data_IF_989988899581
#
_entry.id   IF_989988899581
#
_cell.length_a   1.000
_cell.length_b   1.000
_cell.length_c   1.000
_cell.angle_alpha   90.00
_cell.angle_beta   90.00
_cell.angle_gamma   90.00
#
_symmetry.space_group_name_H-M   'P 1'
#
loop_
_entity.id
_entity.type
_entity.pdbx_description
1 polymer ?
#
# COMPACT_ATOMS: atom_id res chain seq x y z
N UNK A 1 14.26 -31.86 -12.45
CA UNK A 1 15.23 -32.70 -12.68
C UNK A 1 15.64 -32.68 -14.67
N UNK A 2 15.60 -32.48 -15.11
CA UNK A 2 16.39 -32.90 -16.29
C UNK A 2 17.90 -32.80 -16.08
N UNK A 3 18.09 -33.95 -15.84
CA UNK A 3 19.35 -34.85 -16.02
C UNK A 3 19.46 -35.98 -16.99
N UNK A 4 19.72 -35.14 -18.29
CA UNK A 4 19.35 -35.27 -19.82
C UNK A 4 20.88 -35.22 -20.28
N UNK A 5 22.30 -35.78 -20.49
CA UNK A 5 22.91 -35.73 -21.07
C UNK A 5 22.94 -35.25 -22.50
N UNK A 6 23.43 -33.99 -22.70
CA UNK A 6 23.84 -33.59 -24.33
C UNK A 6 25.28 -33.80 -24.59
N UNK A 7 25.48 -35.05 -25.26
CA UNK A 7 26.62 -34.89 -25.55
C UNK A 7 26.83 -34.17 -26.87
N UNK A 8 27.96 -33.38 -26.82
CA UNK A 8 28.50 -32.44 -28.22
C UNK A 8 28.74 -33.07 -29.27
N UNK A 9 27.86 -32.70 -30.40
CA UNK A 9 27.91 -33.14 -32.02
C UNK A 9 28.00 -32.11 -32.56
N UNK A 10 29.60 -31.84 -32.91
CA UNK A 10 30.08 -30.32 -33.08
C UNK A 10 29.15 -30.47 -35.02
N UNK A 11 27.98 -29.54 -35.52
CA UNK A 11 27.55 -29.19 -36.39
C UNK A 11 26.05 -28.63 -36.60
N UNK A 12 25.88 -28.38 -35.79
CA UNK A 12 24.16 -27.89 -35.42
C UNK A 12 24.21 -26.59 -34.73
N UNK A 13 23.88 -25.35 -35.45
CA UNK A 13 23.22 -23.86 -34.85
C UNK A 13 22.50 -24.40 -33.43
N UNK A 14 22.90 -24.46 -32.54
CA UNK A 14 22.00 -24.76 -31.00
C UNK A 14 21.11 -23.15 -31.12
N UNK A 15 19.60 -23.54 -31.53
CA UNK A 15 18.39 -22.59 -31.31
C UNK A 15 18.77 -22.35 -30.49
N UNK A 16 18.38 -20.95 -29.76
CA UNK A 16 17.93 -20.62 -28.33
C UNK A 16 16.91 -21.32 -28.10
N UNK A 17 17.03 -22.12 -26.90
CA UNK A 17 15.90 -23.15 -26.62
C UNK A 17 14.89 -21.76 -26.05
N UNK A 18 13.64 -21.91 -26.25
CA UNK A 18 12.82 -20.69 -25.84
C UNK A 18 12.97 -20.72 -24.35
N UNK A 19 13.48 -20.09 -23.94
CA UNK A 19 13.60 -19.34 -22.90
C UNK A 19 12.14 -18.25 -22.22
N UNK A 20 12.31 -17.20 -22.98
CA UNK A 20 10.58 -16.38 -23.05
C UNK A 20 9.49 -17.44 -22.84
N UNK A 21 8.92 -17.96 -23.34
CA UNK A 21 8.19 -18.45 -23.59
C UNK A 21 7.25 -19.86 -21.93
N UNK A 22 8.61 -20.25 -21.39
CA UNK A 22 8.37 -21.12 -20.34
C UNK A 22 8.44 -19.94 -18.83
N UNK A 23 9.06 -19.03 -19.21
CA UNK A 23 9.56 -17.87 -18.18
C UNK A 23 8.12 -16.94 -18.32
N UNK A 24 7.38 -16.64 -19.09
CA UNK A 24 5.93 -15.83 -19.86
C UNK A 24 4.69 -16.71 -19.26
N UNK A 25 4.88 -18.02 -19.02
CA UNK A 25 4.01 -19.36 -18.61
C UNK A 25 3.77 -18.96 -17.13
N UNK A 26 5.08 -19.09 -16.45
CA UNK A 26 5.16 -19.27 -15.36
C UNK A 26 5.03 -17.80 -14.21
N UNK A 27 5.19 -17.07 -15.59
CA UNK A 27 4.81 -15.26 -14.40
C UNK A 27 3.57 -14.87 -14.71
N UNK A 28 2.64 -15.43 -15.61
CA UNK A 28 1.36 -15.20 -16.12
C UNK A 28 1.10 -16.03 -14.76
N UNK A 29 0.97 -17.34 -14.71
CA UNK A 29 0.25 -18.58 -13.78
C UNK A 29 0.29 -17.81 -12.64
N UNK A 30 1.74 -17.36 -12.11
CA UNK A 30 1.66 -16.22 -11.19
C UNK A 30 1.07 -15.44 -10.75
N UNK A 31 0.64 -14.53 -11.68
CA UNK A 31 -0.27 -13.19 -11.67
C UNK A 31 -1.29 -13.49 -11.68
N UNK A 32 -1.98 -14.40 -11.75
CA UNK A 32 -3.61 -15.27 -12.10
C UNK A 32 -3.58 -15.38 -10.68
N UNK A 33 -2.69 -16.17 -10.21
CA UNK A 33 -2.82 -17.05 -8.43
C UNK A 33 -3.24 -15.81 -7.27
N UNK A 34 -2.04 -14.83 -7.92
CA UNK A 34 -1.95 -13.55 -6.65
C UNK A 34 -3.12 -12.82 -6.98
N UNK A 35 -3.92 -12.42 -8.28
CA UNK A 35 -5.80 -11.76 -8.47
C UNK A 35 -6.08 -12.70 -7.68
N UNK A 36 -6.47 -13.70 -7.50
CA UNK A 36 -7.32 -14.54 -6.70
C UNK A 36 -7.11 -14.95 -5.31
N UNK A 37 -5.99 -14.40 -4.54
CA UNK A 37 -4.87 -14.50 -3.29
C UNK A 37 -6.07 -12.97 -2.70
N UNK A 38 -5.74 -11.86 -4.06
CA UNK A 38 -5.83 -10.84 -3.47
C UNK A 38 -7.76 -10.46 -3.03
N UNK A 39 -8.23 -10.95 -3.98
CA UNK A 39 -9.47 -11.31 -3.76
C UNK A 39 -9.98 -11.19 -2.80
N UNK A 40 -9.37 -12.87 -2.28
CA UNK A 40 -10.16 -13.50 -1.18
C UNK A 40 -9.40 -13.04 -0.05
N UNK A 41 -8.31 -12.12 0.16
CA UNK A 41 -7.70 -10.92 1.24
C UNK A 41 -8.33 -9.84 1.07
N UNK A 42 -8.96 -9.23 0.51
CA UNK A 42 -10.09 -8.21 0.42
C UNK A 42 -10.99 -8.19 1.15
N UNK A 43 -11.91 -9.14 1.93
CA UNK A 43 -12.63 -9.78 1.96
C UNK A 43 -13.26 -9.29 4.00
N UNK A 44 -11.92 -10.20 4.30
CA UNK A 44 -11.35 -10.12 5.61
C UNK A 44 -12.32 -8.83 6.60
N UNK A 45 -10.79 -8.00 6.35
CA UNK A 45 -10.97 -6.62 6.51
C UNK A 45 -12.36 -6.14 6.16
N UNK A 46 -12.83 -5.98 5.62
CA UNK A 46 -14.52 -5.56 5.35
C UNK A 46 -15.45 -5.97 6.04
N UNK A 47 -15.21 -7.24 6.22
CA UNK A 47 -16.58 -7.95 6.76
C UNK A 47 -16.13 -7.79 8.42
N UNK A 48 -15.40 -8.00 8.68
CA UNK A 48 -15.06 -7.35 10.35
C UNK A 48 -15.60 -6.24 10.83
N UNK A 49 -15.09 -5.36 9.80
CA UNK A 49 -15.52 -4.19 10.38
C UNK A 49 -17.14 -3.99 9.94
N UNK A 50 -18.22 -4.48 9.28
CA UNK A 50 -19.59 -4.67 9.21
C UNK A 50 -19.90 -5.42 10.26
N UNK A 51 -19.18 -6.73 10.88
CA UNK A 51 -19.85 -7.43 12.08
C UNK A 51 -19.82 -6.79 13.43
N UNK A 52 -18.40 -6.01 13.17
CA UNK A 52 -18.42 -5.09 15.03
C UNK A 52 -19.41 -4.20 14.72
N UNK A 53 -19.95 -3.80 13.57
CA UNK A 53 -21.33 -2.74 13.55
C UNK A 53 -22.21 -3.73 13.75
N UNK A 54 -22.20 -4.55 13.34
CA UNK A 54 -23.53 -5.19 13.72
C UNK A 54 -24.01 -5.97 15.21
N UNK A 55 -22.97 -6.46 15.35
CA UNK A 55 -22.88 -7.14 16.59
C UNK A 55 -23.15 -5.72 18.02
N UNK A 56 -22.34 -4.91 17.82
CA UNK A 56 -21.86 -3.79 18.91
C UNK A 56 -22.52 -2.53 18.61
N UNK A 57 -22.94 -1.63 19.97
CA UNK A 57 -23.75 -0.29 20.04
C UNK A 57 -22.22 0.80 19.67
N UNK A 58 -22.79 1.73 19.68
CA UNK A 58 -22.00 2.74 18.98
C UNK A 58 -20.82 3.47 19.98
N UNK A 59 -20.25 3.02 21.45
CA UNK A 59 -19.31 3.38 21.93
C UNK A 59 -18.50 2.27 22.27
N UNK A 60 -19.40 0.44 22.14
CA UNK A 60 -18.38 -0.46 21.77
C UNK A 60 -17.60 -0.94 20.66
N UNK A 61 -18.99 -0.54 19.63
CA UNK A 61 -17.97 -0.71 18.35
C UNK A 61 -16.83 0.18 18.27
N UNK A 62 -16.60 1.61 18.58
CA UNK A 62 -15.66 2.03 18.18
C UNK A 62 -14.53 1.60 19.36
N UNK A 63 -14.45 1.08 20.60
CA UNK A 63 -13.64 0.38 21.20
C UNK A 63 -12.94 -0.84 20.29
N UNK A 64 -13.85 -1.59 19.70
CA UNK A 64 -13.72 -2.59 18.98
C UNK A 64 -12.55 -2.40 17.92
N UNK A 65 -13.12 -1.53 16.63
CA UNK A 65 -12.66 -0.74 15.86
C UNK A 65 -11.21 -0.51 16.20
N UNK A 66 -10.95 0.27 17.62
CA UNK A 66 -9.48 0.51 17.82
C UNK A 66 -8.79 -0.25 18.02
N UNK A 67 -9.33 -1.60 18.44
CA UNK A 67 -8.47 -2.52 18.89
C UNK A 67 -8.01 -3.03 17.63
N UNK A 68 -8.85 -3.35 16.60
CA UNK A 68 -8.79 -3.53 15.41
C UNK A 68 -7.84 -3.28 14.51
N UNK A 69 -7.61 -1.48 14.54
CA UNK A 69 -6.85 -1.35 14.45
C UNK A 69 -5.02 -0.97 14.58
N UNK A 70 -5.25 -1.58 15.88
CA UNK A 70 -4.07 -1.47 16.62
C UNK A 70 -3.22 -3.10 15.62
N UNK A 71 -4.46 -4.55 16.00
CA UNK A 71 -3.43 -5.45 14.97
C UNK A 71 -3.66 -5.56 13.75
N UNK A 72 -4.21 -4.28 13.36
CA UNK A 72 -3.58 -4.33 11.57
C UNK A 72 -2.22 -3.41 11.79
N UNK A 73 -2.01 -2.23 12.62
CA UNK A 73 -1.13 -2.11 12.55
C UNK A 73 0.57 -2.86 13.03
N UNK A 74 0.45 -3.91 13.73
CA UNK A 74 1.32 -4.76 14.05
C UNK A 74 1.76 -5.36 12.94
N UNK A 75 0.77 -6.11 11.92
CA UNK A 75 0.69 -6.85 10.81
C UNK A 75 1.85 -6.38 9.90
N UNK A 76 2.25 -5.31 9.57
CA UNK A 76 3.59 -4.45 8.45
C UNK A 76 4.58 -4.74 9.80
N UNK A 77 5.06 -5.03 11.03
CA UNK A 77 6.52 -4.79 11.44
C UNK A 77 6.16 -6.56 11.62
N UNK A 78 5.42 -7.46 11.44
CA UNK A 78 5.41 -8.75 12.13
C UNK A 78 5.92 -9.14 10.79
N UNK A 79 5.35 -9.22 9.78
CA UNK A 79 5.37 -9.77 8.14
C UNK A 79 6.69 -10.19 8.11
N UNK A 80 7.62 -8.49 7.43
CA UNK A 80 8.88 -8.43 7.18
C UNK A 80 9.79 -8.71 8.33
N UNK A 81 9.64 -9.17 9.11
CA UNK A 81 10.37 -9.98 10.38
C UNK A 81 10.43 -11.31 10.31
N UNK A 82 9.17 -11.53 10.19
CA UNK A 82 8.72 -13.02 9.94
C UNK A 82 9.37 -13.59 8.89
N UNK A 83 9.08 -12.60 7.33
CA UNK A 83 9.54 -13.11 6.03
C UNK A 83 11.48 -13.08 6.30
N UNK A 84 11.89 -12.34 7.05
CA UNK A 84 13.40 -12.12 7.37
C UNK A 84 13.73 -13.48 7.44
N UNK A 85 13.34 -13.63 8.56
CA UNK A 85 14.13 -14.56 9.68
C UNK A 85 13.32 -16.28 9.10
N UNK A 86 12.68 -16.99 8.11
CA UNK A 86 12.31 -17.32 7.37
C UNK A 86 13.34 -17.82 6.56
N UNK A 87 14.03 -16.63 5.85
CA UNK A 87 14.35 -16.82 4.73
C UNK A 87 15.87 -17.65 4.83
N UNK A 88 16.25 -16.86 6.31
CA UNK A 88 17.51 -17.62 6.77
C UNK A 88 17.56 -18.94 7.21
N UNK A 89 16.56 -19.57 7.52
CA UNK A 89 16.89 -20.98 7.87
C UNK A 89 15.93 -21.68 7.07
N UNK A 90 15.26 -21.46 6.10
CA UNK A 90 14.43 -22.14 4.76
C UNK A 90 14.34 -21.44 3.73
N UNK A 91 13.51 -22.21 2.72
CA UNK A 91 13.55 -21.46 1.22
C UNK A 91 12.73 -20.51 1.22
N UNK A 92 11.98 -19.63 0.08
CA UNK A 92 10.98 -18.79 0.17
C UNK A 92 9.77 -19.51 -0.04
N UNK A 93 9.64 -20.57 -0.79
CA UNK A 93 8.58 -21.38 -0.28
C UNK A 93 7.70 -21.40 0.94
N UNK A 94 8.83 -21.31 2.51
CA UNK A 94 7.91 -21.37 3.73
C UNK A 94 7.07 -20.23 3.99
N UNK A 95 7.59 -18.91 3.10
CA UNK A 95 6.51 -17.92 3.43
C UNK A 95 4.89 -18.56 3.50
N UNK A 96 5.08 -18.51 1.66
CA UNK A 96 3.49 -19.17 1.02
C UNK A 96 2.95 -20.43 2.01
N UNK A 97 3.82 -21.33 2.45
CA UNK A 97 3.05 -22.42 3.72
C UNK A 97 2.38 -22.02 4.70
N UNK A 98 3.36 -20.40 5.53
CA UNK A 98 3.08 -20.09 6.50
C UNK A 98 1.30 -19.56 5.76
N UNK A 99 1.19 -18.38 5.09
CA UNK A 99 -0.05 -18.21 4.66
C UNK A 99 -0.76 -18.76 4.44
N UNK A 100 -0.85 -19.92 3.39
CA UNK A 100 -1.89 -21.26 4.02
C UNK A 100 -1.98 -21.40 5.47
N UNK A 101 -1.29 -22.07 6.84
CA UNK A 101 -1.67 -22.07 7.44
C UNK A 101 -2.42 -21.00 7.97
N UNK A 102 -2.50 -19.27 8.55
CA UNK A 102 -2.91 -18.56 8.42
C UNK A 102 -4.23 -18.50 7.78
N UNK A 103 -4.71 -18.97 6.19
CA UNK A 103 -5.57 -19.42 5.45
C UNK A 103 -6.87 -20.14 6.35
N UNK A 104 -6.05 -21.20 6.74
CA UNK A 104 -6.64 -22.18 7.38
C UNK A 104 -7.82 -22.14 8.15
N UNK A 105 -6.73 -21.28 9.36
CA UNK A 105 -7.01 -20.89 9.89
C UNK A 105 -8.29 -19.83 10.71
N UNK A 106 -8.10 -18.69 9.50
CA UNK A 106 -9.14 -18.04 9.03
C UNK A 106 -10.56 -18.64 8.99
N UNK A 107 -9.85 -19.65 7.78
CA UNK A 107 -11.40 -20.08 7.33
C UNK A 107 -12.02 -21.03 8.34
N UNK A 108 -11.24 -21.81 9.23
CA UNK A 108 -11.87 -22.66 10.10
C UNK A 108 -12.74 -21.56 11.33
N UNK A 109 -12.49 -20.27 11.46
CA UNK A 109 -12.42 -19.31 12.84
C UNK A 109 -13.83 -18.66 11.47
N UNK A 110 -13.73 -18.65 10.40
CA UNK A 110 -15.23 -17.92 9.88
C UNK A 110 -16.09 -18.82 9.85
N UNK A 111 -15.96 -20.12 9.98
CA UNK A 111 -16.98 -21.42 10.00
C UNK A 111 -17.17 -21.60 11.33
N UNK A 112 -17.14 -21.66 12.47
CA UNK A 112 -17.38 -21.21 13.48
C UNK A 112 -18.19 -19.76 14.09
N UNK A 113 -17.97 -18.72 13.36
CA UNK A 113 -18.77 -17.27 13.96
C UNK A 113 -19.88 -18.00 13.35
N UNK A 114 -21.01 -17.39 14.50
CA UNK A 114 -22.60 -17.82 13.50
C UNK A 114 -22.64 -16.19 12.74
N UNK A 115 -23.97 -16.87 12.16
CA UNK A 115 -24.18 -15.39 11.05
C UNK A 115 -24.62 -14.06 11.61
N UNK A 116 -23.93 -12.67 11.61
CA UNK A 116 -24.28 -11.96 12.22
C UNK A 116 -25.37 -10.68 11.82
N UNK A 117 -25.55 -10.88 10.37
CA UNK A 117 -26.87 -10.25 9.54
C UNK A 117 -28.22 -11.22 9.41
N UNK A 118 -28.93 -10.46 10.19
CA UNK A 118 -30.33 -11.17 10.25
C UNK A 118 -30.86 -11.18 8.48
N UNK A 119 -31.79 -11.77 7.64
CA UNK A 119 -32.04 -11.71 6.66
C UNK A 119 -32.79 -10.78 6.21
N UNK A 120 -34.02 -9.89 7.42
CA UNK A 120 -34.89 -9.29 7.22
C UNK A 120 -34.29 -7.84 6.92
N UNK A 121 -33.05 -7.81 7.37
CA UNK A 121 -32.18 -6.39 7.13
C UNK A 121 -31.41 -6.41 5.76
N UNK A 122 -31.41 -7.29 5.09
CA UNK A 122 -30.89 -7.38 3.90
C UNK A 122 -31.06 -6.34 2.79
N UNK A 123 -30.39 -5.61 2.96
CA UNK A 123 -30.51 -4.28 1.53
C UNK A 123 -31.04 -4.52 -0.07
N UNK A 124 -32.44 -4.83 -0.29
CA UNK A 124 -32.76 -5.14 -1.29
C UNK A 124 -32.45 -3.98 -2.86
N UNK A 125 -31.21 -3.15 -2.68
CA UNK A 125 -30.87 -1.78 -3.33
C UNK A 125 -30.41 -2.40 -4.63
N UNK A 126 -30.28 -2.13 -5.65
CA UNK A 126 -29.97 -2.49 -7.08
C UNK A 126 -28.66 -2.22 -7.59
N UNK A 127 -27.29 -2.86 -7.73
CA UNK A 127 -26.29 -2.58 -7.80
C UNK A 127 -26.52 -1.78 -9.17
N UNK A 128 -27.49 -1.41 -10.02
CA UNK A 128 -27.78 -0.13 -11.07
C UNK A 128 -27.14 1.32 -10.16
N UNK A 129 -27.94 1.82 -8.81
CA UNK A 129 -27.88 2.48 -8.07
C UNK A 129 -26.54 2.65 -7.69
N UNK A 130 -25.24 1.54 -6.96
CA UNK A 130 -24.09 1.95 -6.94
C UNK A 130 -23.38 1.70 -7.83
N UNK A 131 -23.67 1.99 -9.31
CA UNK A 131 -22.45 2.61 -10.33
C UNK A 131 -22.58 3.97 -10.33
N UNK A 132 -23.96 4.69 -10.36
CA UNK A 132 -24.16 5.82 -10.45
C UNK A 132 -23.86 6.28 -9.47
N UNK A 133 -23.59 6.28 -8.35
CA UNK A 133 -22.96 6.75 -7.54
C UNK A 133 -20.89 6.90 -7.54
N UNK A 134 -20.75 6.01 -8.05
CA UNK A 134 -19.39 5.78 -8.57
C UNK A 134 -19.15 7.09 -9.65
N UNK A 135 -20.14 7.31 -11.22
CA UNK A 135 -19.95 7.81 -11.42
C UNK A 135 -19.95 9.70 -11.28
N UNK A 136 -20.78 9.63 -10.93
CA UNK A 136 -21.18 10.80 -9.69
C UNK A 136 -19.88 11.48 -8.88
N UNK A 137 -19.40 10.53 -8.47
CA UNK A 137 -18.58 10.95 -7.57
C UNK A 137 -17.08 10.92 -8.54
N UNK A 138 -17.02 10.13 -9.34
CA UNK A 138 -15.73 10.43 -10.25
C UNK A 138 -15.63 12.13 -11.33
N UNK A 139 -17.27 12.61 -11.24
CA UNK A 139 -17.12 13.77 -11.65
C UNK A 139 -17.09 15.22 -10.82
N UNK A 140 -17.18 14.66 -9.28
CA UNK A 140 -16.72 15.50 -8.21
C UNK A 140 -15.88 16.20 -8.12
N UNK A 141 -15.10 17.28 -9.13
CA UNK A 141 -13.58 17.81 -8.76
C UNK A 141 -13.47 17.71 -7.39
N UNK A 142 -13.96 18.25 -5.69
CA UNK A 142 -13.57 18.12 -4.78
C UNK A 142 -13.32 16.80 -4.07
N UNK A 143 -14.14 15.76 -4.67
CA UNK A 143 -13.57 14.32 -4.41
C UNK A 143 -12.22 13.79 -5.41
N UNK A 144 -12.22 14.21 -6.40
CA UNK A 144 -11.24 13.53 -7.27
C UNK A 144 -9.74 14.09 -6.65
N UNK A 145 -10.18 15.84 -6.46
CA UNK A 145 -8.98 16.18 -5.70
C UNK A 145 -8.04 15.48 -4.43
N UNK A 146 -8.97 15.06 -3.71
CA UNK A 146 -8.15 14.76 -2.33
C UNK A 146 -7.96 13.33 -2.89
N UNK A 147 -8.75 11.95 -3.88
CA UNK A 147 -8.86 10.84 -4.39
C UNK A 147 -7.17 10.57 -4.87
N UNK A 148 -6.84 11.68 -5.34
CA UNK A 148 -6.01 12.02 -6.57
C UNK A 148 -4.74 12.12 -5.62
N UNK A 149 -4.96 12.73 -4.72
CA UNK A 149 -3.86 13.15 -3.73
C UNK A 149 -3.08 12.50 -2.86
N UNK A 150 -4.08 11.61 -2.65
CA UNK A 150 -3.88 10.34 -1.65
C UNK A 150 -3.43 9.31 -2.71
N UNK A 151 -3.82 8.92 -4.10
CA UNK A 151 -3.70 8.16 -4.93
C UNK A 151 -2.17 8.36 -5.39
N UNK A 152 -1.82 9.62 -5.57
CA UNK A 152 -0.46 10.12 -5.89
C UNK A 152 0.94 9.51 -4.71
N UNK A 153 0.78 10.33 -3.69
CA UNK A 153 1.21 9.35 -2.31
C UNK A 153 1.64 8.34 -2.12
N UNK A 154 0.56 7.25 -2.75
CA UNK A 154 0.34 6.17 -2.65
C UNK A 154 1.00 5.15 -3.65
N UNK A 155 1.52 5.88 -5.00
CA UNK A 155 2.13 5.17 -5.76
C UNK A 155 3.72 5.53 -5.47
N UNK A 156 4.30 6.64 -4.48
CA UNK A 156 5.46 6.95 -4.41
C UNK A 156 5.55 5.35 -3.26
N UNK A 157 4.50 5.65 -1.83
CA UNK A 157 4.84 4.14 -1.05
C UNK A 157 4.93 2.99 -1.51
N UNK A 158 3.68 2.26 -2.74
CA UNK A 158 4.15 1.27 -3.24
C UNK A 158 5.49 1.48 -4.43
N UNK A 159 6.42 2.39 -4.54
CA UNK A 159 7.40 2.53 -5.04
C UNK A 159 8.18 2.19 -4.17
N UNK A 160 8.52 2.59 -3.07
CA UNK A 160 9.49 2.02 -1.75
C UNK A 160 9.16 0.79 -1.49
N UNK A 161 7.99 0.40 -1.55
CA UNK A 161 7.44 -1.30 -1.10
C UNK A 161 7.93 -2.38 -2.11
N UNK A 162 7.87 -1.92 -3.07
CA UNK A 162 8.33 -2.52 -4.66
C UNK A 162 9.96 -2.69 -4.67
N UNK A 163 10.41 -1.69 -4.50
CA UNK A 163 11.85 -1.34 -4.70
C UNK A 163 12.76 -1.27 -3.08
N UNK A 164 12.34 -1.15 -2.34
CA UNK A 164 13.14 -0.98 -1.41
C UNK A 164 14.14 -2.61 -0.92
N UNK A 165 13.71 -3.68 -1.23
CA UNK A 165 13.94 -4.76 -1.09
C UNK A 165 15.80 -5.25 -1.85
N UNK A 166 15.24 -4.80 -3.25
CA UNK A 166 16.59 -4.73 -4.31
C UNK A 166 17.34 -3.35 -3.83
N UNK A 167 17.27 -2.51 -3.93
CA UNK A 167 17.72 -1.34 -3.10
C UNK A 167 18.72 -1.69 -1.62
N UNK A 168 17.93 -2.24 -0.82
CA UNK A 168 18.98 -2.92 0.52
C UNK A 168 19.45 -3.78 0.65
N UNK A 169 18.98 -5.03 -0.35
CA UNK A 169 19.96 -5.72 0.09
C UNK A 169 21.02 -6.02 -1.32
N UNK A 170 20.26 -6.09 -2.59
CA UNK A 170 21.56 -6.19 -3.71
C UNK A 170 22.51 -4.66 -3.81
N UNK A 171 21.62 -3.68 -3.93
CA UNK A 171 22.90 -2.48 -3.96
C UNK A 171 23.05 -1.97 -2.80
N UNK A 172 23.09 -2.22 -1.64
CA UNK A 172 23.59 -1.52 -0.24
C UNK A 172 24.19 -2.40 0.74
N UNK A 173 23.85 -4.09 0.12
CA UNK A 173 24.17 -5.50 0.14
C UNK A 173 24.11 -5.95 2.09
N UNK A 174 22.81 -5.29 2.57
CA UNK A 174 22.38 -5.21 3.34
C UNK A 174 22.07 -6.65 3.83
N UNK A 175 22.43 -7.25 4.87
CA UNK A 175 21.89 -8.49 5.12
C UNK A 175 20.59 -9.06 5.18
N UNK A 176 19.64 -9.53 4.56
CA UNK A 176 18.19 -9.92 4.69
C UNK A 176 17.29 -10.37 5.89
N UNK A 177 18.24 -10.16 6.47
CA UNK A 177 17.92 -10.50 8.32
C UNK A 177 17.31 -9.66 8.46
N UNK A 178 18.05 -8.19 8.78
CA UNK A 178 17.96 -7.03 8.78
C UNK A 178 16.97 -5.86 8.00
N UNK A 179 16.43 -6.75 6.73
CA UNK A 179 15.70 -6.04 6.15
C UNK A 179 14.62 -5.59 6.62
N UNK A 180 13.97 -6.55 7.43
CA UNK A 180 12.88 -6.56 8.05
C UNK A 180 12.76 -5.20 9.29
N UNK A 181 14.14 -5.17 10.05
CA UNK A 181 14.27 -4.07 11.25
C UNK A 181 14.20 -2.74 10.16
N UNK A 182 15.11 -2.77 9.22
CA UNK A 182 14.82 -1.21 8.10
C UNK A 182 13.37 -0.96 8.38
N UNK A 183 12.59 -1.51 7.63
CA UNK A 183 10.93 -1.66 7.22
C UNK A 183 10.30 -1.48 8.18
N UNK A 184 10.36 -1.94 8.81
CA UNK A 184 9.44 -1.70 10.86
C UNK A 184 10.04 -0.57 11.20
N UNK A 185 10.95 0.27 10.93
CA UNK A 185 11.70 1.43 11.44
C UNK A 185 10.46 2.46 10.50
N UNK A 186 10.23 2.09 9.59
CA UNK A 186 9.17 3.18 8.95
C UNK A 186 7.90 3.36 9.08
N UNK A 187 7.55 1.84 9.71
CA UNK A 187 6.04 1.57 10.45
C UNK A 187 6.12 2.65 11.52
N UNK A 188 7.17 2.36 12.39
CA UNK A 188 7.32 2.81 13.64
C UNK A 188 6.86 4.30 13.80
N UNK A 189 7.45 5.13 12.45
CA UNK A 189 7.32 6.18 12.01
C UNK A 189 5.63 7.06 11.53
N UNK A 190 5.40 6.45 11.06
CA UNK A 190 3.77 6.23 10.36
C UNK A 190 3.04 6.19 11.91
N UNK A 191 2.87 5.32 12.96
CA UNK A 191 2.29 4.76 14.07
C UNK A 191 2.95 6.34 14.95
N UNK A 192 3.94 6.79 14.82
CA UNK A 192 4.37 7.63 15.81
C UNK A 192 3.23 8.88 15.10
N UNK A 193 3.40 9.45 13.91
CA UNK A 193 3.28 10.44 13.45
C UNK A 193 1.43 10.61 13.14
N UNK A 194 0.86 9.49 13.31
CA UNK A 194 -0.65 9.04 13.52
C UNK A 194 -0.90 9.59 15.11
N UNK A 195 0.11 9.02 15.69
CA UNK A 195 -0.46 9.17 17.12
C UNK A 195 -0.42 11.18 17.54
N UNK A 196 0.42 11.49 16.95
CA UNK A 196 0.65 13.59 17.08
C UNK A 196 -0.57 14.31 16.46
N UNK A 197 -0.62 13.16 15.04
CA UNK A 197 -1.63 13.83 14.12
C UNK A 197 -3.12 14.17 15.08
N UNK A 198 -3.50 12.83 15.78
CA UNK A 198 -4.37 12.93 16.70
C UNK A 198 -4.72 14.13 17.69
N UNK A 199 -3.98 14.82 18.31
CA UNK A 199 -3.83 15.79 18.77
C UNK A 199 -3.81 17.29 17.96
N UNK A 200 -3.09 17.28 16.82
CA UNK A 200 -3.07 18.23 16.07
C UNK A 200 -4.30 18.49 15.42
N UNK A 201 -4.88 17.69 14.68
CA UNK A 201 -6.52 17.69 13.79
C UNK A 201 -7.20 18.76 14.48
N UNK A 202 -7.39 18.72 15.59
CA UNK A 202 -8.09 19.50 16.33
C UNK A 202 -7.76 21.16 16.10
N UNK A 203 -6.47 21.22 16.57
CA UNK A 203 -6.12 22.65 16.59
C UNK A 203 -5.82 23.25 14.98
N UNK A 204 -5.86 22.78 14.16
CA UNK A 204 -5.57 22.89 12.39
C UNK A 204 -6.02 22.79 12.12
N UNK A 205 -6.64 23.49 10.66
CA UNK A 205 -7.44 22.98 9.43
C UNK A 205 -6.69 22.07 8.88
N UNK A 206 -7.79 21.10 8.88
CA UNK A 206 -7.74 19.74 7.43
C UNK A 206 -6.52 19.89 6.46
N UNK A 207 -6.67 21.04 6.03
CA UNK A 207 -6.59 21.47 4.42
C UNK A 207 -4.87 22.01 4.97
N UNK A 208 -4.62 22.62 5.95
CA UNK A 208 -3.43 23.16 5.82
C UNK A 208 -2.60 22.34 6.37
N UNK A 209 -3.09 21.16 7.46
CA UNK A 209 -2.29 20.23 8.00
C UNK A 209 -1.82 19.29 6.45
N UNK A 210 -2.51 18.79 5.55
CA UNK A 210 -2.30 18.59 4.11
C UNK A 210 -1.21 18.81 3.43
N UNK A 211 -1.69 20.36 3.44
CA UNK A 211 -0.40 21.31 2.85
C UNK A 211 0.86 21.11 3.06
N UNK A 212 1.24 21.26 4.94
CA UNK A 212 2.64 21.31 5.45
C UNK A 212 3.10 19.78 5.21
N UNK A 213 1.90 18.59 5.32
CA UNK A 213 2.62 17.28 5.78
C UNK A 213 3.40 16.84 4.11
N UNK A 214 2.30 17.09 3.02
CA UNK A 214 2.38 16.90 2.02
C UNK A 214 4.11 17.76 1.39
N UNK A 215 4.16 19.15 1.97
CA UNK A 215 5.14 19.92 1.05
C UNK A 215 6.48 19.65 2.21
N UNK A 216 6.16 18.69 3.20
CA UNK A 216 7.19 18.25 4.24
C UNK A 216 8.09 17.21 3.27
N UNK A 217 7.47 16.12 2.97
CA UNK A 217 7.57 15.19 2.52
C UNK A 217 8.31 15.21 0.98
N UNK A 218 7.27 16.10 0.61
CA UNK A 218 8.06 16.42 -1.15
C UNK A 218 9.34 17.13 -0.59
N UNK A 219 9.86 18.19 0.02
CA UNK A 219 11.37 18.48 0.31
C UNK A 219 12.04 17.77 1.36
N UNK A 220 11.88 16.70 1.99
CA UNK A 220 12.51 15.57 2.36
C UNK A 220 13.21 14.61 1.16
N UNK A 221 12.35 14.21 0.21
CA UNK A 221 12.46 13.39 -0.94
C UNK A 221 13.39 14.28 -2.01
N UNK A 222 13.30 15.39 -2.16
CA UNK A 222 14.07 16.48 -3.12
C UNK A 222 15.29 16.38 -2.37
N UNK A 223 15.77 16.53 -1.03
CA UNK A 223 17.11 16.93 -0.80
C UNK A 223 17.32 15.43 -0.87
N UNK A 224 16.62 14.11 -0.66
CA UNK A 224 17.53 12.75 -0.75
C UNK A 224 17.89 12.46 -2.51
N UNK A 225 17.20 13.44 -3.57
CA UNK A 225 17.72 12.95 -4.72
C UNK A 225 18.65 13.77 -4.83
N UNK A 226 18.72 14.92 -4.45
CA UNK A 226 19.18 16.05 -4.47
C UNK A 226 21.38 15.90 -4.57
N UNK A 227 21.15 15.29 -2.80
CA UNK A 227 22.08 15.06 -2.52
C UNK A 227 22.80 13.41 -3.44
N UNK A 228 22.10 12.78 -3.93
CA UNK A 228 22.41 11.61 -4.16
C UNK A 228 23.06 11.89 -5.51
N UNK A 229 22.64 13.25 -6.31
CA UNK A 229 22.64 13.63 -7.82
C UNK A 229 24.44 14.41 -7.39
N UNK A 230 25.07 14.82 -6.42
CA UNK A 230 25.96 15.22 -5.64
C UNK A 230 26.72 14.59 -5.72
N UNK A 231 26.40 13.23 -5.69
CA UNK A 231 27.39 11.96 -5.54
C UNK A 231 27.24 10.92 -4.05
N UNK A 232 26.83 11.93 -3.25
CA UNK A 232 26.00 11.29 -1.68
C UNK A 232 25.27 9.46 -1.94
N UNK A 233 25.92 8.52 -1.70
CA UNK A 233 25.20 7.22 -2.07
C UNK A 233 25.60 6.82 -1.16
N UNK A 234 24.75 6.97 0.46
CA UNK A 234 25.03 6.51 1.75
C UNK A 234 23.80 5.59 1.71
N UNK A 235 23.75 4.51 2.09
CA UNK A 235 22.37 3.81 3.10
C UNK A 235 21.90 4.63 3.80
N UNK A 236 22.25 5.18 4.42
CA UNK A 236 21.53 6.08 5.79
C UNK A 236 20.77 7.18 4.92
N UNK A 237 21.11 7.64 4.25
CA UNK A 237 20.85 9.02 3.75
C UNK A 237 19.15 8.26 2.94
N UNK A 238 19.45 7.22 2.64
CA UNK A 238 18.03 6.51 2.18
C UNK A 238 17.59 6.24 2.81
N UNK A 239 17.55 5.71 4.10
CA UNK A 239 16.92 5.26 5.47
C UNK A 239 16.35 6.51 5.87
N UNK A 240 17.08 7.57 6.04
CA UNK A 240 16.46 8.33 6.89
C UNK A 240 15.61 9.03 5.92
N UNK A 241 15.65 9.12 4.85
CA UNK A 241 15.02 9.96 3.72
C UNK A 241 14.01 9.30 3.36
N UNK A 242 13.86 7.83 3.25
CA UNK A 242 12.45 6.81 3.10
C UNK A 242 11.69 6.94 4.69
N UNK A 243 12.30 6.81 5.83
CA UNK A 243 11.47 7.32 6.97
C UNK A 243 11.13 8.14 6.83
N UNK A 244 11.62 9.50 6.85
CA UNK A 244 10.53 10.98 7.13
C UNK A 244 9.61 10.44 5.91
N UNK A 245 10.11 10.16 4.89
CA UNK A 245 9.16 10.38 3.86
C UNK A 245 7.25 9.36 4.08
N UNK A 246 8.07 8.14 4.13
CA UNK A 246 7.08 7.19 4.69
C UNK A 246 6.20 7.80 6.50
N UNK A 247 6.78 8.10 7.22
CA UNK A 247 6.05 8.10 8.43
C UNK A 247 4.74 9.50 7.94
N UNK A 248 5.17 10.45 6.91
CA UNK A 248 3.86 11.14 6.44
C UNK A 248 2.42 10.64 6.07
N UNK A 249 3.07 9.14 5.58
CA UNK A 249 1.35 8.64 5.10
C UNK A 249 0.54 8.44 6.39
N UNK A 250 1.04 8.47 8.38
CA UNK A 250 0.13 8.56 9.18
C UNK A 250 -0.73 10.07 9.35
N UNK A 251 -0.54 11.30 8.89
CA UNK A 251 -1.14 12.24 8.59
C UNK A 251 -1.62 12.43 7.22
N UNK A 252 -0.97 11.94 6.12
CA UNK A 252 -1.28 12.39 4.86
C UNK A 252 -2.91 11.72 4.47
N UNK A 253 -2.22 10.43 4.89
CA UNK A 253 -3.35 9.41 4.42
C UNK A 253 -5.02 9.74 5.14
N UNK A 254 -4.71 9.69 6.57
CA UNK A 254 -5.88 10.24 7.28
C UNK A 254 -7.03 11.21 7.48
N UNK A 255 -6.07 12.29 7.06
CA UNK A 255 -6.50 13.76 6.69
C UNK A 255 -7.18 13.86 5.70
N UNK A 256 -6.48 13.14 4.52
CA UNK A 256 -6.60 13.10 2.84
C UNK A 256 -8.46 12.30 2.65
N UNK A 257 -8.31 11.28 3.42
CA UNK A 257 -9.38 10.28 3.42
C UNK A 257 -10.74 11.01 4.39
N UNK A 258 -10.37 11.94 5.13
CA UNK A 258 -11.44 12.41 6.11
C UNK A 258 -12.23 13.55 5.06
N UNK A 259 -11.16 14.68 4.08
CA UNK A 259 -11.61 15.56 3.49
C UNK A 259 -12.61 14.86 1.93
N UNK A 260 -12.16 14.10 1.18
CA UNK A 260 -12.36 13.42 0.55
C UNK A 260 -14.17 12.99 0.71
N UNK A 261 -13.79 11.90 2.00
CA UNK A 261 -15.11 11.63 2.43
C UNK A 261 -16.23 12.65 3.09
N UNK A 262 -15.92 13.91 3.66
CA UNK A 262 -16.87 15.06 3.37
C UNK A 262 -17.60 15.53 2.19
N UNK A 263 -16.88 15.06 1.37
CA UNK A 263 -16.64 15.80 -0.07
C UNK A 263 -18.04 15.18 -1.06
N UNK A 264 -17.92 13.27 -0.51
CA UNK A 264 -18.58 12.40 -1.19
C UNK A 264 -20.26 12.59 -0.66
N UNK A 265 -20.15 13.01 0.94
CA UNK A 265 -21.68 13.50 1.53
C UNK A 265 -22.13 12.38 2.10
N UNK A 266 -23.47 11.96 1.32
CA UNK A 266 -24.72 10.96 1.40
C UNK A 266 -24.09 9.54 0.72
N UNK A 267 -23.11 9.87 0.10
CA UNK A 267 -22.20 8.79 -1.14
C UNK A 267 -21.54 7.94 -0.29
N UNK A 268 -21.02 8.79 1.46
CA UNK A 268 -19.91 8.45 1.88
C UNK A 268 -19.38 6.33 1.87
N UNK A 269 -20.23 5.36 1.72
CA UNK A 269 -19.97 4.45 1.34
C UNK A 269 -19.67 3.92 0.23
N UNK A 270 -19.83 4.51 -0.88
CA UNK A 270 -19.41 4.46 -2.48
C UNK A 270 -18.43 5.38 -2.43
N UNK A 271 -18.14 6.11 -1.95
CA UNK A 271 -16.96 7.20 -2.04
C UNK A 271 -15.81 6.29 -0.87
N UNK A 272 -15.63 5.87 0.03
CA UNK A 272 -14.90 4.94 0.51
C UNK A 272 -14.13 3.95 -0.16
N UNK A 273 -15.34 3.11 -1.07
CA UNK A 273 -14.75 2.31 -1.81
C UNK A 273 -13.86 2.42 -3.26
N UNK A 274 -14.68 3.83 -3.59
CA UNK A 274 -13.99 4.21 -4.75
C UNK A 274 -12.83 4.83 -4.27
N UNK A 275 -12.60 5.52 -3.17
CA UNK A 275 -11.40 6.14 -2.80
C UNK A 275 -10.17 4.81 -2.23
N UNK A 276 -10.50 3.66 -1.42
CA UNK A 276 -10.14 2.66 -1.17
C UNK A 276 -9.86 2.15 -2.98
N UNK A 277 -10.07 1.89 -3.73
CA UNK A 277 -9.64 1.50 -5.21
C UNK A 277 -9.08 2.20 -5.91
N UNK A 278 -8.66 3.77 -5.76
CA UNK A 278 -7.93 3.78 -6.19
C UNK A 278 -6.71 3.68 -5.78
N UNK A 279 -6.80 4.30 -4.35
CA UNK A 279 -5.74 4.50 -3.27
C UNK A 279 -4.58 3.20 -3.33
N UNK A 280 -5.65 2.20 -3.05
CA UNK A 280 -4.81 0.86 -3.20
C UNK A 280 -4.13 0.04 -4.50
N UNK A 281 -4.96 0.31 -5.64
CA UNK A 281 -4.84 0.29 -7.07
C UNK A 281 -3.61 1.04 -7.48
N UNK A 282 -3.35 2.07 -7.02
CA UNK A 282 -2.09 2.88 -7.48
C UNK A 282 -1.03 2.47 -7.63
N UNK A 283 -1.12 0.84 -6.51
CA UNK A 283 0.58 -0.30 -6.66
C UNK A 283 0.73 -0.34 -8.13
N UNK A 284 -0.36 -0.42 -9.25
CA UNK A 284 -0.26 -1.15 -9.92
C UNK A 284 0.56 -0.16 -11.20
N UNK A 285 0.23 1.48 -10.80
CA UNK A 285 1.00 2.20 -11.43
C UNK A 285 2.52 2.33 -11.11
N UNK A 286 2.66 2.18 -9.94
CA UNK A 286 4.04 2.34 -9.36
C UNK A 286 5.13 0.89 -9.86
N UNK A 287 4.34 -0.47 -9.85
CA UNK A 287 5.00 -1.45 -10.16
C UNK A 287 5.26 -1.74 -11.58
N UNK A 288 4.54 -0.98 -12.84
CA UNK A 288 4.71 -0.60 -14.19
C UNK A 288 6.23 0.31 -14.23
N UNK A 289 5.52 1.35 -13.76
CA UNK A 289 6.94 2.60 -13.97
C UNK A 289 8.25 1.52 -13.78
N UNK A 290 8.29 1.23 -12.28
CA UNK A 290 9.20 0.57 -11.83
C UNK A 290 10.21 -0.87 -12.58
N UNK A 291 9.23 -1.40 -13.46
CA UNK A 291 9.54 -2.55 -14.95
C UNK A 291 9.89 -2.24 -15.76
N UNK A 292 9.31 -0.86 -15.64
CA UNK A 292 10.80 -0.48 -17.23
C UNK A 292 11.78 0.34 -16.64
N UNK A 293 12.14 0.51 -15.51
CA UNK A 293 13.12 1.41 -15.23
C UNK A 293 14.34 0.31 -14.87
N UNK A 294 15.86 0.87 -15.47
CA UNK A 294 16.79 0.00 -15.00
C UNK A 294 17.03 0.00 -13.85
N UNK A 295 17.03 -1.60 -13.15
CA UNK A 295 17.47 -1.53 -11.44
C UNK A 295 18.63 -1.41 -10.76
N UNK A 296 19.73 -0.96 -11.64
CA UNK A 296 21.27 -0.51 -10.99
C UNK A 296 21.38 -0.15 -10.21
N UNK A 297 20.75 0.72 -9.87
CA UNK A 297 21.15 1.46 -8.51
C UNK A 297 19.95 1.92 -7.86
N UNK A 298 19.65 2.97 -6.88
CA UNK A 298 18.40 3.42 -6.25
C UNK A 298 17.83 4.39 -6.68
N UNK A 299 18.15 4.90 -8.05
CA UNK A 299 17.59 6.06 -8.48
C UNK A 299 16.31 6.05 -8.97
N UNK A 300 15.66 5.23 -9.65
CA UNK A 300 14.24 4.86 -10.36
C UNK A 300 13.67 4.35 -9.23
N UNK A 301 13.79 4.19 -7.90
CA UNK A 301 13.11 3.59 -6.89
C UNK A 301 12.97 5.22 -6.62
N UNK A 302 13.82 5.97 -5.95
CA UNK A 302 13.76 7.44 -5.82
C UNK A 302 12.91 8.20 -6.25
N UNK A 303 13.48 8.02 -7.74
CA UNK A 303 12.74 9.19 -8.76
C UNK A 303 11.34 9.17 -8.90
N UNK A 304 10.92 7.53 -8.67
CA UNK A 304 9.14 7.35 -9.18
C UNK A 304 8.55 8.01 -7.50
N UNK A 305 9.53 7.82 -6.24
CA UNK A 305 9.23 8.55 -4.81
C UNK A 305 8.78 10.37 -5.27
N UNK A 306 10.39 10.80 -5.91
CA UNK A 306 9.95 12.17 -5.80
C UNK A 306 8.71 12.62 -6.60
N UNK A 307 8.74 11.97 -7.75
CA UNK A 307 7.80 12.55 -9.23
C UNK A 307 6.29 12.82 -8.10
N UNK A 308 5.72 11.24 -7.51
CA UNK A 308 4.74 11.67 -7.27
C UNK A 308 4.57 11.84 -6.27
N UNK A 309 5.30 12.52 -4.98
CA UNK A 309 4.93 13.15 -4.00
C UNK A 309 5.03 14.36 -4.33
N UNK A 310 5.86 15.04 -5.14
CA UNK A 310 5.67 16.28 -5.81
C UNK A 310 4.37 16.49 -6.25
N UNK A 311 3.85 15.68 -7.05
CA UNK A 311 2.84 15.37 -7.81
C UNK A 311 1.59 15.72 -6.62
N UNK A 312 1.96 14.87 -5.46
CA UNK A 312 0.87 14.61 -4.38
C UNK A 312 0.79 16.12 -3.73
N UNK A 313 2.11 16.79 -3.59
CA UNK A 313 2.44 18.52 -3.05
C UNK A 313 1.55 19.51 -3.81
N UNK A 314 1.87 19.50 -5.20
CA UNK A 314 0.86 20.33 -5.86
C UNK A 314 -0.72 20.10 -5.93
N UNK A 315 -1.13 18.66 -6.14
CA UNK A 315 -2.59 18.79 -5.69
C UNK A 315 -3.18 19.08 -4.52
N UNK A 316 -2.22 19.05 -3.38
CA UNK A 316 -2.81 19.39 -2.04
C UNK A 316 -3.01 20.85 -2.23
N UNK A 317 -1.65 21.88 -2.60
CA UNK A 317 -1.97 23.40 -2.74
C UNK A 317 -2.78 23.94 -2.91
N UNK A 318 -3.52 23.66 -4.04
CA UNK A 318 -5.03 24.85 -3.89
C UNK A 318 -5.90 24.62 -2.73
N UNK A 319 -6.11 25.77 -2.85
CA UNK A 319 -7.44 26.55 -1.37
C UNK A 319 -8.49 25.91 -1.96
N UNK A 320 -9.30 24.96 -0.93
CA UNK A 320 -10.96 24.73 -1.41
C UNK A 320 -11.62 25.79 -1.43
N UNK A 321 -12.35 26.27 -1.79
CA UNK A 321 -13.06 27.91 -1.26
C UNK A 321 -13.87 27.48 -0.62
N UNK A 322 -14.76 26.16 0.10
CA UNK A 322 -15.71 25.46 0.67
C UNK A 322 -15.12 25.65 2.09
N UNK A 323 -13.99 25.66 2.37
CA UNK A 323 -13.69 26.23 3.75
C UNK A 323 -12.86 27.48 4.24
N UNK A 324 -13.07 28.48 3.40
CA UNK A 324 -12.92 29.62 3.66
C UNK A 324 -13.73 30.73 3.63
N UNK A 325 -15.31 29.69 3.94
CA UNK A 325 -16.85 30.51 4.00
C UNK A 325 -17.32 30.50 5.31
N UNK A 326 -16.49 29.64 6.58
CA UNK A 326 -16.39 29.27 7.86
C UNK A 326 -15.25 30.06 8.63
#
# INVERSE_FOLDING_TARGET
PCTGSCAASPGHFARPCDRHSVVNGRIFSSGIRRVFQAFGACVGPMLSRAMIRDLYGRTEAAKMLSTLAIVMAIAPIAGPMLAGHLLVWYTWHSIFWLLVAIGILMLVAVLVIPETHPVEKRSKKSIGHTYNNYWILLRNKGFMKYTLCVSSFYIAIYAFLTGSPYVYIDVYEVPKEYFGYLFSVNIIGVMLLSAINRRIVSAIRLDRLLRYATLFAAICVSVVIGLMIVGYHSLWLIVIGCFLFFSMNGIIAAVTNALALDRAGRMAGSGAALLGAMQYGSGIVSSLILTFLPNDTAYPMMGVIAIFVIICAIIAFPEDEKYNRI
#
